data_IF_618835025248
#
_entry.id   IF_618835025248
#
_cell.length_a   1.000
_cell.length_b   1.000
_cell.length_c   1.000
_cell.angle_alpha   90.00
_cell.angle_beta   90.00
_cell.angle_gamma   90.00
#
_symmetry.space_group_name_H-M   'P 1'
#
loop_
_entity.id
_entity.type
_entity.pdbx_description
1 polymer ?
#
# COMPACT_ATOMS: atom_id res chain seq x y z
N UNK A 1 -20.42 41.43 27.84
CA UNK A 1 -19.65 40.59 28.62
C UNK A 1 -19.55 40.90 29.87
N UNK A 2 -18.82 39.80 31.17
CA UNK A 2 -19.17 39.88 32.26
C UNK A 2 -18.52 41.07 32.75
N UNK A 3 -18.99 42.22 33.66
CA UNK A 3 -18.07 43.33 34.07
C UNK A 3 -17.24 42.89 35.38
N UNK A 4 -17.22 41.61 35.56
CA UNK A 4 -16.96 41.25 36.62
C UNK A 4 -15.28 40.76 36.57
N UNK A 5 -14.33 41.45 37.77
CA UNK A 5 -13.06 40.96 37.28
C UNK A 5 -12.59 39.40 37.57
N UNK A 6 -12.03 38.93 37.00
CA UNK A 6 -12.06 37.29 36.98
C UNK A 6 -11.28 36.79 38.37
N UNK A 7 -12.02 35.12 38.67
CA UNK A 7 -11.99 34.53 39.97
C UNK A 7 -12.20 34.95 40.95
N UNK A 8 -13.23 36.05 41.12
CA UNK A 8 -13.93 36.38 42.27
C UNK A 8 -14.41 35.04 44.02
N UNK A 9 -14.34 33.84 43.21
CA UNK A 9 -14.85 32.86 44.12
C UNK A 9 -13.90 32.23 44.62
N UNK A 10 -13.88 31.35 45.58
CA UNK A 10 -12.68 30.61 46.37
C UNK A 10 -13.58 29.69 46.65
N UNK A 11 -13.19 28.33 46.72
CA UNK A 11 -13.63 27.64 47.32
C UNK A 11 -14.10 27.33 48.56
N UNK A 12 -13.78 27.84 49.68
CA UNK A 12 -13.87 28.09 50.66
C UNK A 12 -15.57 28.76 50.60
N UNK A 13 -15.62 29.79 49.97
CA UNK A 13 -16.25 31.10 49.26
C UNK A 13 -17.85 30.18 49.14
N UNK A 14 -17.37 29.47 48.29
CA UNK A 14 -18.56 28.58 47.46
C UNK A 14 -19.14 28.02 48.33
N UNK A 15 -18.62 26.77 49.24
CA UNK A 15 -19.43 26.13 50.29
C UNK A 15 -20.24 27.26 51.15
N UNK A 16 -20.17 28.35 51.37
CA UNK A 16 -20.88 28.87 52.47
C UNK A 16 -21.81 29.87 51.40
N UNK A 17 -22.24 30.12 50.56
CA UNK A 17 -23.10 30.42 49.22
C UNK A 17 -24.30 30.20 49.60
N UNK A 18 -25.48 30.96 50.04
CA UNK A 18 -27.05 30.35 49.84
C UNK A 18 -27.06 29.96 48.08
N UNK A 19 -28.86 29.82 47.90
CA UNK A 19 -28.88 29.80 46.72
C UNK A 19 -29.33 31.33 45.99
N UNK A 20 -28.95 31.17 45.17
CA UNK A 20 -28.07 32.43 43.94
C UNK A 20 -27.22 31.91 42.94
N UNK A 21 -27.88 32.86 42.10
CA UNK A 21 -26.27 32.98 41.11
C UNK A 21 -25.18 34.06 41.18
N UNK A 22 -23.87 33.08 41.41
CA UNK A 22 -22.83 34.03 41.66
C UNK A 22 -21.63 33.95 40.28
N UNK A 23 -21.20 35.10 40.32
CA UNK A 23 -20.42 35.27 38.97
C UNK A 23 -19.04 35.03 39.81
N UNK A 24 -17.94 33.98 38.80
CA UNK A 24 -16.61 34.07 39.47
C UNK A 24 -15.85 35.17 38.25
N UNK A 25 -16.76 35.76 37.75
CA UNK A 25 -15.50 36.75 36.33
C UNK A 25 -15.45 36.04 35.28
N UNK A 26 -14.76 36.84 33.88
CA UNK A 26 -14.28 36.26 32.76
C UNK A 26 -15.61 35.58 32.27
N UNK A 27 -16.95 35.27 32.46
CA UNK A 27 -17.96 34.94 31.95
C UNK A 27 -18.42 33.69 32.32
N UNK A 28 -17.63 33.15 33.54
CA UNK A 28 -17.90 31.94 34.68
C UNK A 28 -18.87 32.36 35.80
N UNK A 29 -20.08 31.51 35.69
CA UNK A 29 -20.69 31.36 36.94
C UNK A 29 -21.62 30.25 37.09
N UNK A 30 -21.56 30.47 38.56
CA UNK A 30 -21.90 29.35 39.41
C UNK A 30 -23.57 29.14 39.79
N UNK A 31 -24.66 28.86 39.59
CA UNK A 31 -26.00 28.60 39.63
C UNK A 31 -26.41 27.46 40.80
N UNK A 32 -26.31 28.01 42.31
CA UNK A 32 -27.00 27.08 43.80
C UNK A 32 -28.42 27.41 43.63
N UNK A 33 -28.95 25.67 44.28
CA UNK A 33 -30.29 25.41 43.94
C UNK A 33 -30.46 24.61 45.15
N UNK A 34 -30.93 24.80 46.34
CA UNK A 34 -30.64 23.40 47.27
C UNK A 34 -29.53 23.20 47.67
N UNK A 35 -29.30 21.89 47.27
CA UNK A 35 -27.97 20.69 47.22
C UNK A 35 -27.29 21.32 45.80
N UNK A 36 -27.99 21.51 45.08
CA UNK A 36 -27.43 21.29 43.42
C UNK A 36 -26.53 22.44 43.39
N UNK A 37 -24.92 22.35 43.20
CA UNK A 37 -24.23 23.44 42.28
C UNK A 37 -24.11 23.20 41.08
N UNK A 38 -24.05 24.02 40.34
CA UNK A 38 -24.08 24.06 38.46
C UNK A 38 -23.08 25.08 37.99
N UNK A 39 -22.35 24.93 37.31
CA UNK A 39 -21.59 26.03 36.40
C UNK A 39 -21.71 25.91 35.03
N UNK A 40 -21.99 27.22 34.90
CA UNK A 40 -22.42 27.88 33.74
C UNK A 40 -21.85 29.14 33.17
N UNK A 41 -21.31 28.44 31.55
CA UNK A 41 -20.56 30.05 31.02
C UNK A 41 -21.91 30.36 30.00
N UNK A 42 -21.52 31.91 30.55
CA UNK A 42 -22.19 32.87 29.83
C UNK A 42 -21.87 33.53 28.67
N UNK A 43 -22.54 33.89 27.16
CA UNK A 43 -21.63 34.19 26.62
C UNK A 43 -23.10 35.31 25.52
N UNK A 44 -22.02 36.13 24.41
CA UNK A 44 -23.20 36.18 23.53
C UNK A 44 -22.65 35.89 22.21
N UNK A 45 -23.52 35.16 21.18
CA UNK A 45 -22.91 34.38 20.32
C UNK A 45 -22.60 34.98 19.11
N UNK A 46 -21.07 34.86 18.52
CA UNK A 46 -20.50 35.61 17.70
C UNK A 46 -21.09 35.23 15.91
N UNK A 47 -22.19 34.17 16.36
CA UNK A 47 -22.20 33.79 14.90
C UNK A 47 -23.97 34.61 14.97
N UNK A 48 -24.44 34.65 16.32
CA UNK A 48 -25.97 34.50 16.08
C UNK A 48 -26.68 35.84 16.93
N UNK A 49 -25.31 37.18 17.65
CA UNK A 49 -25.80 37.64 18.46
C UNK A 49 -26.80 37.70 19.54
N UNK A 50 -26.77 36.32 19.81
CA UNK A 50 -28.11 35.94 21.01
C UNK A 50 -27.18 35.89 22.15
N UNK A 51 -27.94 36.09 23.30
CA UNK A 51 -27.44 35.59 24.66
C UNK A 51 -27.29 34.26 25.35
N UNK A 52 -26.68 33.17 25.17
CA UNK A 52 -26.77 31.86 25.34
C UNK A 52 -25.64 31.13 26.66
N UNK A 53 -26.38 30.48 27.34
CA UNK A 53 -25.55 29.37 27.99
C UNK A 53 -25.13 28.32 28.12
N UNK A 54 -23.74 28.01 28.34
CA UNK A 54 -23.78 26.57 27.99
C UNK A 54 -22.71 25.83 29.31
N UNK A 55 -23.63 25.01 29.85
CA UNK A 55 -23.33 23.92 31.17
C UNK A 55 -21.70 23.73 30.91
N UNK A 56 -21.15 23.55 32.15
CA UNK A 56 -19.78 23.55 32.10
C UNK A 56 -19.83 22.09 33.51
N UNK A 57 -21.02 21.79 33.37
CA UNK A 57 -20.62 20.51 34.79
C UNK A 57 -21.26 20.77 36.13
N UNK A 58 -21.85 19.99 36.46
CA UNK A 58 -22.01 20.01 38.27
C UNK A 58 -20.30 20.55 39.18
N UNK A 59 -20.69 21.32 40.55
CA UNK A 59 -19.60 21.66 41.18
C UNK A 59 -18.68 20.47 42.05
N UNK A 60 -19.47 19.24 42.27
CA UNK A 60 -19.36 17.97 42.64
C UNK A 60 -18.28 17.16 41.66
N UNK A 61 -17.75 17.31 40.40
CA UNK A 61 -17.58 16.29 39.53
C UNK A 61 -16.68 17.23 38.42
N UNK A 62 -16.86 18.68 38.52
CA UNK A 62 -15.79 19.79 38.19
C UNK A 62 -15.49 20.95 39.38
N UNK A 63 -14.64 20.21 39.62
CA UNK A 63 -13.69 21.72 40.40
C UNK A 63 -14.04 23.02 40.16
N UNK A 64 -13.47 23.78 40.71
CA UNK A 64 -13.68 25.23 40.71
C UNK A 64 -11.99 25.78 39.23
N UNK A 65 -11.29 24.76 39.79
CA UNK A 65 -10.13 25.25 38.97
C UNK A 65 -10.35 24.33 36.99
N UNK A 66 -10.70 23.46 37.35
CA UNK A 66 -10.91 22.77 36.09
C UNK A 66 -12.61 23.74 35.49
N UNK A 67 -13.29 24.13 35.71
CA UNK A 67 -14.44 25.28 35.77
C UNK A 67 -13.87 26.61 35.12
N UNK A 68 -12.51 26.68 35.67
CA UNK A 68 -11.64 27.97 35.40
C UNK A 68 -11.45 27.85 34.07
N UNK A 69 -11.00 26.59 33.68
CA UNK A 69 -10.15 25.98 32.74
C UNK A 69 -10.81 25.82 31.26
N UNK A 70 -12.05 25.53 31.72
CA UNK A 70 -13.72 25.16 30.54
C UNK A 70 -13.77 26.58 29.87
N UNK A 71 -13.89 27.39 31.06
CA UNK A 71 -14.41 28.79 30.67
C UNK A 71 -13.33 29.49 29.77
N UNK A 72 -12.01 29.19 29.99
CA UNK A 72 -11.29 30.06 29.25
C UNK A 72 -10.82 29.53 28.11
N UNK A 73 -11.15 28.11 27.76
CA UNK A 73 -11.12 27.61 25.97
C UNK A 73 -12.47 28.14 25.73
N UNK A 74 -13.74 28.07 25.89
CA UNK A 74 -14.79 29.27 25.54
C UNK A 74 -14.68 30.26 25.19
N UNK A 75 -13.85 30.76 26.18
CA UNK A 75 -13.91 32.45 25.40
C UNK A 75 -12.58 32.03 24.75
N UNK A 76 -11.59 31.25 24.14
CA UNK A 76 -10.43 31.25 23.19
C UNK A 76 -11.57 30.99 22.39
N UNK A 77 -12.80 30.41 22.10
CA UNK A 77 -13.10 29.96 20.69
C UNK A 77 -14.19 31.55 20.67
N UNK A 78 -14.52 32.14 21.55
CA UNK A 78 -15.29 33.34 20.88
C UNK A 78 -14.22 34.25 20.62
N UNK A 79 -12.67 34.58 20.76
CA UNK A 79 -11.95 35.05 20.14
C UNK A 79 -12.01 35.14 18.66
N UNK A 80 -11.40 33.90 18.60
CA UNK A 80 -11.39 33.18 17.28
C UNK A 80 -13.29 33.37 16.21
N UNK A 81 -13.83 33.98 16.74
CA UNK A 81 -15.45 33.75 15.93
C UNK A 81 -16.19 32.62 16.39
N UNK A 82 -16.05 31.81 17.04
CA UNK A 82 -16.46 30.39 16.95
C UNK A 82 -17.44 30.24 18.13
N UNK A 83 -18.36 29.94 18.05
CA UNK A 83 -19.56 29.36 18.93
C UNK A 83 -19.04 28.20 19.72
N UNK A 84 -18.61 27.83 21.02
CA UNK A 84 -18.93 27.09 21.85
C UNK A 84 -19.90 25.72 22.03
N UNK A 85 -20.69 26.35 21.76
CA UNK A 85 -22.23 25.36 21.75
C UNK A 85 -22.02 24.83 20.44
N UNK A 86 -22.00 25.39 19.89
CA UNK A 86 -21.81 24.67 18.19
C UNK A 86 -20.94 23.64 18.07
N UNK A 87 -19.89 24.21 18.54
CA UNK A 87 -18.27 23.68 18.36
C UNK A 87 -18.50 22.25 19.24
N UNK A 88 -19.35 22.28 20.24
CA UNK A 88 -19.68 21.38 21.25
C UNK A 88 -20.61 20.35 20.38
N UNK A 89 -21.80 20.84 19.76
CA UNK A 89 -22.43 20.11 19.02
C UNK A 89 -21.64 19.64 17.89
N UNK A 90 -21.28 20.00 16.88
CA UNK A 90 -20.46 19.11 16.22
C UNK A 90 -19.26 18.34 16.80
N UNK A 91 -18.91 18.25 17.44
CA UNK A 91 -17.87 17.49 17.98
C UNK A 91 -18.92 16.00 18.85
N UNK A 92 -20.04 16.56 19.41
CA UNK A 92 -21.27 15.45 19.87
C UNK A 92 -21.35 14.68 18.31
N UNK A 93 -22.03 15.34 17.08
CA UNK A 93 -22.01 14.50 16.02
C UNK A 93 -21.24 13.87 15.33
N UNK A 94 -20.37 14.45 15.23
CA UNK A 94 -18.92 13.61 15.15
C UNK A 94 -18.70 12.66 15.17
N UNK A 95 -19.00 12.32 16.54
CA UNK A 95 -19.01 11.12 17.49
C UNK A 95 -20.46 10.47 17.43
N UNK A 96 -21.43 11.02 17.00
CA UNK A 96 -22.43 9.94 17.05
C UNK A 96 -22.80 9.42 15.99
N UNK A 97 -22.21 9.93 14.25
CA UNK A 97 -22.07 9.11 13.10
C UNK A 97 -21.00 8.13 13.55
N UNK A 98 -21.44 7.02 14.06
CA UNK A 98 -19.67 5.80 14.63
C UNK A 98 -20.21 5.55 12.83
N UNK A 99 -18.97 5.67 12.13
CA UNK A 99 -18.06 5.38 11.02
C UNK A 99 -17.48 3.60 11.52
N UNK A 100 -18.30 2.83 10.18
CA UNK A 100 -18.49 1.50 10.16
C UNK A 100 -16.46 1.21 9.55
N UNK A 101 -16.26 0.37 9.41
CA UNK A 101 -14.99 -0.38 9.07
C UNK A 101 -14.84 0.01 7.59
N UNK A 102 -15.75 -0.10 6.83
CA UNK A 102 -16.08 -0.56 5.43
C UNK A 102 -15.76 1.92 5.08
N UNK A 103 -16.57 2.05 5.78
CA UNK A 103 -16.52 3.20 4.83
C UNK A 103 -15.52 4.42 5.94
N UNK A 104 -14.54 3.77 6.51
CA UNK A 104 -13.66 4.65 7.47
C UNK A 104 -12.22 3.84 5.83
N UNK A 105 -12.49 2.74 5.89
CA UNK A 105 -11.33 2.03 4.69
C UNK A 105 -11.39 2.47 3.35
N UNK A 106 -12.54 3.17 2.89
CA UNK A 106 -12.95 3.62 1.68
C UNK A 106 -12.50 4.82 1.54
N UNK A 107 -12.56 5.68 2.73
CA UNK A 107 -11.85 7.05 2.88
C UNK A 107 -10.09 6.77 3.37
N UNK A 108 -9.61 5.84 3.61
CA UNK A 108 -8.10 5.59 3.67
C UNK A 108 -7.88 5.56 2.21
N UNK A 109 -8.27 4.74 1.49
CA UNK A 109 -8.14 4.65 0.56
C UNK A 109 -8.04 5.34 -0.61
N UNK A 110 -9.27 6.35 -1.04
CA UNK A 110 -9.31 7.73 -1.22
C UNK A 110 -8.23 9.07 -1.03
N UNK A 111 -8.13 8.86 0.42
CA UNK A 111 -6.76 9.43 0.25
C UNK A 111 -5.74 9.18 0.32
N UNK A 112 -5.59 7.92 0.35
CA UNK A 112 -3.90 7.71 -0.05
C UNK A 112 -3.80 7.52 -1.57
N UNK A 113 -4.52 6.74 -2.10
CA UNK A 113 -4.22 7.19 -3.93
C UNK A 113 -3.37 7.70 -4.50
N UNK A 114 -3.17 9.00 -4.13
CA UNK A 114 -2.70 10.05 -4.48
C UNK A 114 -1.16 9.75 -4.40
N UNK A 115 -0.98 9.21 -3.29
CA UNK A 115 0.48 8.55 -2.85
C UNK A 115 0.71 7.63 -3.18
N UNK A 116 0.22 6.83 -4.20
CA UNK A 116 0.25 5.20 -4.15
C UNK A 116 1.18 5.35 -5.99
N UNK A 117 2.07 4.60 -5.75
CA UNK A 117 2.83 4.42 -7.13
C UNK A 117 2.51 3.58 -8.17
N UNK A 118 1.82 2.93 -7.91
CA UNK A 118 0.80 1.78 -8.69
C UNK A 118 -0.90 1.67 -9.28
N UNK A 119 -1.16 2.40 -9.98
CA UNK A 119 -3.12 2.70 -10.18
C UNK A 119 -3.67 1.71 -10.04
N UNK A 120 -3.16 0.39 -9.93
CA UNK A 120 -3.75 -0.87 -9.40
C UNK A 120 -3.80 -1.15 -8.20
N UNK A 121 -2.92 -0.25 -7.04
CA UNK A 121 -3.32 -0.64 -5.59
C UNK A 121 -4.73 -0.35 -4.87
N UNK A 122 -5.28 0.84 -5.77
CA UNK A 122 -6.79 1.45 -4.97
C UNK A 122 -7.50 0.17 -5.46
N UNK A 123 -7.72 -1.06 -6.46
CA UNK A 123 -8.74 -1.48 -6.83
C UNK A 123 -7.81 -2.96 -6.22
N UNK A 124 -6.94 -3.05 -5.77
CA UNK A 124 -6.71 -4.31 -5.30
C UNK A 124 -6.52 -4.29 -3.54
N UNK A 125 -7.29 -3.19 -3.30
CA UNK A 125 -7.05 -3.33 -1.78
C UNK A 125 -8.17 -3.47 -1.42
N UNK A 126 -9.10 -2.66 -2.30
CA UNK A 126 -10.85 -2.45 -2.50
C UNK A 126 -11.41 -3.92 -2.95
N UNK A 127 -11.05 -4.68 -3.60
CA UNK A 127 -10.92 -6.14 -4.22
C UNK A 127 -10.35 -7.00 -2.53
N UNK A 128 -9.62 -7.11 -2.16
CA UNK A 128 -9.31 -8.23 -1.31
C UNK A 128 -9.95 -7.61 0.36
N UNK A 129 -10.36 -6.16 0.49
CA UNK A 129 -11.03 -6.08 1.51
C UNK A 129 -12.90 -6.65 1.76
N UNK A 130 -13.17 -6.37 0.53
CA UNK A 130 -14.49 -6.55 0.03
C UNK A 130 -14.85 -8.36 -0.15
N UNK A 131 -13.33 -9.08 -0.48
CA UNK A 131 -13.68 -10.34 -0.34
C UNK A 131 -13.32 -11.10 0.90
N UNK A 132 -12.54 -10.44 1.86
CA UNK A 132 -12.18 -10.92 3.20
C UNK A 132 -12.54 -10.47 4.34
N UNK A 133 -12.48 -8.91 4.26
CA UNK A 133 -12.95 -8.52 5.69
C UNK A 133 -14.51 -8.18 5.48
N UNK A 134 -15.05 -7.20 4.87
CA UNK A 134 -15.93 -6.59 4.09
C UNK A 134 -17.42 -7.72 4.88
N UNK A 135 -17.23 -8.99 4.51
CA UNK A 135 -18.54 -9.80 4.73
C UNK A 135 -18.83 -10.08 6.64
N UNK A 136 -17.00 -9.68 6.78
CA UNK A 136 -16.94 -10.22 9.02
C UNK A 136 -17.21 -8.84 9.66
N UNK A 137 -16.43 -7.92 8.63
CA UNK A 137 -16.09 -6.75 9.74
C UNK A 137 -16.53 -5.46 9.43
N UNK A 138 -17.01 -5.49 8.08
CA UNK A 138 -17.26 -4.28 7.12
C UNK A 138 -18.42 -3.24 8.07
N UNK A 139 -19.45 -3.82 7.79
CA UNK A 139 -20.39 -2.86 8.74
C UNK A 139 -20.40 -2.84 10.53
N UNK A 140 -19.43 -3.47 10.91
CA UNK A 140 -18.68 -3.01 12.60
C UNK A 140 -18.65 -1.47 13.02
N UNK A 141 -18.92 -0.58 13.68
CA UNK A 141 -18.53 0.19 14.35
C UNK A 141 -16.74 0.58 14.41
N UNK A 142 -15.99 1.26 13.77
CA UNK A 142 -14.54 1.56 14.11
C UNK A 142 -14.47 1.30 15.25
N UNK A 143 -14.83 1.74 16.15
CA UNK A 143 -14.48 2.02 17.71
C UNK A 143 -14.65 0.77 18.07
N UNK A 144 -15.77 -0.12 17.92
CA UNK A 144 -15.86 -1.51 18.11
C UNK A 144 -15.41 -2.74 17.98
N UNK A 145 -14.09 -2.52 16.60
CA UNK A 145 -13.14 -3.61 16.10
C UNK A 145 -12.17 -4.59 17.21
N UNK A 146 -12.58 -5.44 17.09
CA UNK A 146 -11.54 -6.03 18.55
C UNK A 146 -10.94 -6.92 17.89
N UNK A 147 -9.89 -7.65 18.68
CA UNK A 147 -8.81 -8.43 18.44
C UNK A 147 -9.68 -10.09 17.89
N UNK A 148 -10.91 -10.33 18.17
CA UNK A 148 -11.57 -11.53 18.25
C UNK A 148 -11.96 -11.31 16.37
N UNK A 149 -12.36 -10.13 16.18
CA UNK A 149 -12.86 -9.75 14.64
C UNK A 149 -11.89 -9.60 13.86
N UNK A 150 -10.79 -9.79 14.44
CA UNK A 150 -9.32 -9.43 12.89
C UNK A 150 -9.08 -10.67 13.10
N UNK A 151 -8.99 -11.77 14.14
CA UNK A 151 -9.05 -13.31 13.88
C UNK A 151 -10.08 -13.99 12.94
N UNK A 152 -10.94 -13.12 13.45
CA UNK A 152 -12.39 -14.30 12.43
C UNK A 152 -11.70 -14.15 10.95
N UNK A 153 -11.52 -12.77 10.43
CA UNK A 153 -11.01 -12.33 9.37
C UNK A 153 -9.60 -13.11 8.70
N UNK A 154 -8.88 -13.15 9.75
CA UNK A 154 -7.43 -13.87 9.41
C UNK A 154 -7.13 -15.73 9.50
N UNK A 155 -7.72 -15.88 10.69
CA UNK A 155 -7.91 -17.88 10.57
C UNK A 155 -7.74 -18.37 9.35
N UNK A 156 -9.11 -18.25 8.80
CA UNK A 156 -9.43 -19.12 7.29
C UNK A 156 -8.36 -18.87 6.38
N UNK A 157 -8.04 -17.88 6.37
CA UNK A 157 -7.13 -17.83 5.17
C UNK A 157 -5.22 -17.96 5.47
N UNK A 158 -5.08 -17.78 7.13
CA UNK A 158 -3.48 -17.81 7.63
C UNK A 158 -3.04 -19.12 7.10
N UNK A 159 -3.24 -20.22 7.63
CA UNK A 159 -2.60 -21.61 7.04
C UNK A 159 -2.87 -22.05 5.24
N UNK A 160 -3.92 -21.61 4.52
CA UNK A 160 -4.00 -21.50 3.07
C UNK A 160 -3.50 -21.02 2.29
N UNK A 161 -2.90 -19.84 2.68
CA UNK A 161 -2.82 -17.89 2.16
C UNK A 161 -2.18 -16.83 2.76
N UNK A 162 -1.08 -17.74 3.47
CA UNK A 162 -0.58 -17.27 4.38
C UNK A 162 0.44 -15.66 4.20
N UNK A 163 -0.10 -15.73 2.86
CA UNK A 163 1.12 -14.27 2.44
C UNK A 163 -0.01 -13.25 2.02
N UNK A 164 -1.04 -13.59 1.75
CA UNK A 164 -2.51 -12.59 1.48
C UNK A 164 -3.34 -12.66 2.94
N UNK A 165 -2.84 -13.32 3.87
CA UNK A 165 -3.76 -13.18 5.10
C UNK A 165 -2.17 -11.88 5.74
N UNK A 166 -1.40 -12.21 5.51
CA UNK A 166 -0.04 -11.07 6.27
C UNK A 166 -0.20 -9.91 5.36
N UNK A 167 -0.69 -9.39 4.29
CA UNK A 167 -0.85 -8.48 3.51
C UNK A 167 -2.13 -7.96 3.85
N UNK A 168 -3.31 -8.69 4.10
CA UNK A 168 -4.33 -8.00 4.76
C UNK A 168 -4.83 -7.50 5.60
N UNK A 169 -4.22 -8.43 6.89
CA UNK A 169 -3.63 -7.80 8.18
C UNK A 169 -2.96 -6.60 8.26
N UNK A 170 -2.10 -6.29 7.35
CA UNK A 170 -1.19 -5.11 7.42
C UNK A 170 -2.79 -3.92 6.97
N UNK A 171 -3.40 -4.15 5.72
CA UNK A 171 -4.66 -3.47 5.59
C UNK A 171 -5.40 -2.79 6.40
N UNK A 172 -5.77 -3.80 7.08
CA UNK A 172 -6.75 -3.95 8.82
C UNK A 172 -6.27 -2.85 9.24
N UNK A 173 -4.41 -3.24 9.54
CA UNK A 173 -3.81 -2.27 10.59
C UNK A 173 -3.64 -0.69 10.51
N UNK A 174 -3.38 -0.88 9.07
CA UNK A 174 -2.97 0.93 8.73
C UNK A 174 -4.54 1.44 8.58
N UNK A 175 -5.56 0.78 8.61
CA UNK A 175 -7.26 1.64 8.68
C UNK A 175 -7.19 1.88 9.94
N UNK A 176 -6.76 0.70 10.96
CA UNK A 176 -7.31 1.03 12.38
C UNK A 176 -6.23 2.32 12.85
N UNK A 177 -5.06 2.27 12.87
CA UNK A 177 -4.09 3.26 12.84
C UNK A 177 -4.35 4.84 12.30
N UNK A 178 -5.06 4.56 11.32
CA UNK A 178 -5.68 6.05 10.71
C UNK A 178 -6.71 6.20 11.13
N UNK A 179 -7.66 5.10 11.54
CA UNK A 179 -8.90 6.29 12.67
C UNK A 179 -8.69 6.49 13.76
N UNK A 180 -7.67 5.88 14.78
CA UNK A 180 -7.07 6.16 15.67
C UNK A 180 -6.30 7.58 15.62
N UNK A 181 -5.41 8.07 14.61
CA UNK A 181 -5.07 9.43 14.35
C UNK A 181 -6.33 10.47 14.16
N UNK A 182 -7.94 10.04 13.36
CA UNK A 182 -8.49 11.19 13.42
C UNK A 182 -9.77 11.15 14.74
N UNK A 183 -8.82 10.18 15.83
CA UNK A 183 -9.60 10.52 17.18
C UNK A 183 -11.38 9.45 16.90
N UNK A 184 -11.30 8.70 15.69
CA UNK A 184 -12.40 7.96 15.43
C UNK A 184 -12.76 6.27 16.19
N UNK A 185 -11.31 6.22 16.88
CA UNK A 185 -11.13 4.76 17.89
C UNK A 185 -10.13 5.23 18.66
N UNK A 186 -10.27 4.93 20.29
CA UNK A 186 -9.46 5.01 21.08
C UNK A 186 -8.94 3.42 21.16
N UNK A 187 -7.48 3.22 22.50
CA UNK A 187 -6.72 1.76 22.81
C UNK A 187 -5.82 1.54 21.76
N UNK A 188 -5.53 0.49 21.70
CA UNK A 188 -4.65 -0.65 20.90
C UNK A 188 -5.32 -1.30 19.78
N UNK A 189 -4.06 -0.79 18.91
CA UNK A 189 -5.09 -1.28 17.34
C UNK A 189 -4.77 -3.27 17.87
N UNK A 190 -6.09 -3.63 17.59
CA UNK A 190 -6.31 -5.16 17.34
C UNK A 190 -5.57 -6.06 15.90
N UNK A 191 -5.26 -5.35 15.07
CA UNK A 191 -4.56 -5.53 13.74
C UNK A 191 -3.15 -5.49 13.98
N UNK A 192 -2.81 -5.29 15.11
CA UNK A 192 -1.13 -4.76 15.36
C UNK A 192 -0.16 -6.16 15.39
N UNK A 193 0.75 -6.52 14.72
CA UNK A 193 1.50 -7.74 14.84
C UNK A 193 2.19 -8.23 16.00
N UNK A 194 3.56 -6.93 15.90
CA UNK A 194 4.60 -7.03 16.92
C UNK A 194 4.00 -6.56 18.22
N UNK A 195 3.96 -7.92 19.37
CA UNK A 195 3.49 -7.45 20.97
C UNK A 195 2.17 -7.44 20.59
N UNK A 196 1.55 -8.48 19.77
CA UNK A 196 -0.28 -8.65 19.77
C UNK A 196 -0.21 -9.82 19.09
N UNK A 197 -0.68 -9.59 17.60
CA UNK A 197 -0.85 -10.83 17.14
C UNK A 197 0.24 -11.63 16.64
N UNK A 198 1.25 -11.70 16.95
CA UNK A 198 2.55 -12.44 17.18
C UNK A 198 2.39 -13.83 18.07
N UNK A 199 1.83 -13.23 19.77
CA UNK A 199 1.19 -14.12 20.63
C UNK A 199 0.50 -15.02 20.36
N UNK A 200 -0.51 -14.92 19.24
CA UNK A 200 -1.64 -15.61 19.23
C UNK A 200 -1.69 -16.78 17.65
N UNK A 201 -0.94 -15.78 16.50
CA UNK A 201 -1.07 -16.77 15.39
C UNK A 201 0.79 -17.08 15.39
N UNK A 202 0.86 -18.02 14.69
CA UNK A 202 2.21 -18.60 14.24
C UNK A 202 2.98 -17.70 13.38
N UNK A 203 4.01 -17.59 13.45
CA UNK A 203 4.87 -16.52 12.49
C UNK A 203 4.39 -17.33 10.94
N UNK A 204 3.63 -16.19 10.05
CA UNK A 204 3.85 -16.73 8.67
C UNK A 204 4.78 -17.89 7.89
N UNK A 205 6.07 -17.87 8.39
CA UNK A 205 7.53 -18.19 8.10
C UNK A 205 7.33 -19.84 8.92
N UNK A 206 6.77 -20.01 9.59
CA UNK A 206 6.40 -21.38 10.59
C UNK A 206 5.24 -22.18 10.00
N UNK A 207 4.27 -21.55 9.30
CA UNK A 207 2.92 -22.02 8.56
C UNK A 207 3.04 -22.22 7.56
N UNK A 208 3.61 -21.64 6.54
CA UNK A 208 3.92 -21.66 5.71
C UNK A 208 5.40 -22.38 5.06
N UNK A 209 5.78 -23.16 4.47
CA UNK A 209 6.98 -23.64 3.85
C UNK A 209 7.23 -22.67 2.96
N UNK A 210 8.15 -21.99 2.67
CA UNK A 210 8.02 -20.93 1.59
C UNK A 210 8.63 -21.95 0.30
N UNK A 211 7.77 -22.18 -0.61
CA UNK A 211 8.31 -22.75 -1.40
C UNK A 211 8.04 -21.77 -2.80
N UNK A 212 9.67 -21.96 -3.24
CA UNK A 212 10.58 -20.99 -4.29
C UNK A 212 9.94 -21.41 -5.70
N UNK A 213 9.28 -20.32 -5.84
CA UNK A 213 8.34 -20.20 -6.95
C UNK A 213 9.23 -21.42 -8.35
N UNK A 214 8.54 -22.29 -8.69
CA UNK A 214 9.29 -23.36 -9.16
C UNK A 214 9.56 -22.78 -10.67
N UNK A 215 10.88 -22.61 -11.15
CA UNK A 215 11.43 -22.50 -12.05
C UNK A 215 12.01 -23.79 -12.81
N UNK A 216 12.07 -23.58 -14.27
CA UNK A 216 12.59 -24.66 -15.03
C UNK A 216 14.37 -24.97 -14.67
N UNK A 217 14.27 -25.98 -13.91
CA UNK A 217 15.55 -26.28 -13.66
C UNK A 217 16.41 -25.74 -14.81
N UNK A 218 18.07 -25.11 -14.72
CA UNK A 218 18.58 -24.34 -15.65
C UNK A 218 18.93 -25.16 -17.09
N UNK A 219 19.43 -26.28 -16.40
CA UNK A 219 19.74 -27.86 -17.11
C UNK A 219 19.09 -28.22 -18.10
N UNK A 220 17.67 -28.36 -17.78
CA UNK A 220 16.31 -28.22 -18.62
C UNK A 220 15.93 -27.14 -19.26
N UNK A 221 16.63 -25.89 -19.62
CA UNK A 221 16.19 -24.77 -19.96
C UNK A 221 16.31 -25.23 -21.79
N UNK A 222 17.35 -26.02 -21.95
CA UNK A 222 17.86 -25.67 -23.43
C UNK A 222 16.67 -26.35 -24.83
N UNK A 223 16.68 -28.07 -23.74
CA UNK A 223 15.10 -28.85 -23.89
C UNK A 223 13.62 -27.82 -24.43
N UNK A 224 13.64 -27.27 -23.09
CA UNK A 224 12.41 -26.08 -23.14
C UNK A 224 12.11 -24.99 -23.94
N UNK A 225 13.00 -25.02 -23.92
CA UNK A 225 13.08 -23.58 -25.28
C UNK A 225 13.73 -24.27 -26.51
N UNK A 226 13.72 -25.14 -27.23
CA UNK A 226 13.52 -26.00 -27.95
C UNK A 226 12.03 -26.00 -28.23
N UNK A 227 11.18 -26.52 -27.35
CA UNK A 227 9.75 -26.89 -27.26
C UNK A 227 9.20 -25.07 -27.84
N UNK A 228 10.05 -24.04 -27.47
CA UNK A 228 9.36 -23.18 -27.69
C UNK A 228 9.62 -22.40 -28.54
N UNK A 229 10.70 -22.46 -29.49
CA UNK A 229 10.75 -22.42 -30.58
C UNK A 229 9.86 -23.55 -31.97
N UNK A 230 9.22 -24.57 -31.22
CA UNK A 230 8.49 -24.96 -32.22
C UNK A 230 6.62 -25.02 -32.11
N UNK A 231 6.79 -23.99 -31.25
CA UNK A 231 5.01 -23.09 -31.13
C UNK A 231 5.71 -21.54 -31.70
N UNK A 232 4.22 -21.26 -32.47
CA UNK A 232 4.10 -20.23 -33.34
C UNK A 232 3.08 -19.44 -32.15
N UNK A 233 3.53 -18.33 -32.67
CA UNK A 233 2.51 -16.82 -32.09
C UNK A 233 3.37 -15.97 -31.15
N UNK A 234 2.26 -14.96 -30.84
CA UNK A 234 3.05 -13.81 -29.65
C UNK A 234 3.38 -14.44 -28.20
N UNK A 235 2.78 -15.27 -28.15
CA UNK A 235 3.02 -15.81 -26.63
C UNK A 235 4.44 -16.71 -26.63
N UNK A 236 4.47 -17.74 -27.30
CA UNK A 236 5.45 -18.21 -27.33
C UNK A 236 6.79 -17.47 -27.93
N UNK A 237 6.65 -16.57 -28.97
CA UNK A 237 7.76 -15.53 -28.89
C UNK A 237 8.25 -14.37 -27.98
N UNK A 238 7.28 -14.42 -27.17
CA UNK A 238 7.56 -13.27 -25.63
C UNK A 238 8.01 -14.20 -24.82
N UNK A 239 7.51 -15.44 -25.04
CA UNK A 239 8.20 -16.10 -23.75
C UNK A 239 9.68 -16.58 -23.87
N UNK A 240 10.13 -16.73 -25.16
CA UNK A 240 11.67 -16.93 -25.43
C UNK A 240 12.54 -15.27 -25.52
N UNK A 241 12.01 -14.65 -25.88
CA UNK A 241 12.09 -12.78 -25.60
C UNK A 241 12.81 -13.03 -23.94
N UNK A 242 11.32 -12.92 -22.78
CA UNK A 242 11.96 -13.08 -21.80
C UNK A 242 12.96 -14.14 -21.24
N UNK A 243 12.88 -14.89 -21.86
CA UNK A 243 13.94 -16.47 -21.39
C UNK A 243 15.69 -15.06 -21.82
N UNK A 244 15.59 -15.05 -23.08
CA UNK A 244 16.76 -14.57 -23.60
C UNK A 244 17.37 -13.43 -23.37
N UNK A 245 16.23 -12.25 -22.85
CA UNK A 245 16.52 -11.05 -22.06
C UNK A 245 16.63 -11.37 -20.40
N UNK A 246 16.40 -12.28 -19.81
CA UNK A 246 15.77 -12.23 -18.93
C UNK A 246 15.09 -11.28 -17.71
N UNK A 247 14.54 -10.33 -18.90
CA UNK A 247 13.55 -9.26 -17.94
C UNK A 247 12.25 -9.87 -17.37
N UNK A 248 11.61 -8.68 -16.88
CA UNK A 248 10.52 -9.25 -16.14
C UNK A 248 9.22 -9.33 -17.12
N UNK A 249 8.53 -9.99 -17.03
CA UNK A 249 6.99 -10.34 -17.48
C UNK A 249 6.67 -9.12 -18.04
N UNK A 250 6.09 -8.06 -16.77
CA UNK A 250 5.73 -6.85 -16.78
C UNK A 250 6.25 -5.97 -18.09
N UNK A 251 7.67 -5.67 -17.84
CA UNK A 251 8.40 -5.07 -18.68
C UNK A 251 8.48 -5.65 -20.13
N UNK A 252 8.99 -6.80 -20.34
CA UNK A 252 8.38 -7.34 -22.00
C UNK A 252 7.13 -7.42 -22.70
N UNK A 253 6.04 -7.76 -21.78
CA UNK A 253 4.26 -7.09 -22.60
C UNK A 253 3.75 -6.18 -23.04
N UNK A 254 4.46 -4.85 -21.79
CA UNK A 254 4.37 -3.47 -22.03
C UNK A 254 5.59 -2.87 -23.27
N UNK A 255 6.79 -3.71 -23.85
CA UNK A 255 7.42 -3.33 -24.50
C UNK A 255 6.57 -2.72 -25.73
N UNK A 256 7.66 -1.55 -26.13
CA UNK A 256 7.25 -0.91 -27.84
C UNK A 256 8.27 -0.59 -28.60
N UNK A 257 8.07 -0.45 -29.47
CA UNK A 257 8.88 -0.87 -30.44
C UNK A 257 10.16 0.47 -30.92
N UNK A 258 9.36 1.53 -30.50
CA UNK A 258 10.19 3.17 -29.56
C UNK A 258 11.35 3.05 -28.84
N UNK A 259 11.27 1.98 -28.24
CA UNK A 259 12.18 1.24 -27.31
C UNK A 259 13.69 0.64 -27.98
N UNK A 260 13.33 0.06 -29.02
CA UNK A 260 13.89 -0.83 -29.73
C UNK A 260 14.95 0.14 -30.49
N UNK A 261 16.53 0.33 -29.69
CA UNK A 261 17.57 0.48 -30.73
C UNK A 261 18.16 -0.49 -31.68
N UNK A 262 17.85 -0.92 -32.55
CA UNK A 262 18.43 -2.02 -33.43
C UNK A 262 19.81 -2.00 -34.10
N UNK A 263 20.17 -0.51 -34.26
CA UNK A 263 21.84 -0.17 -34.53
C UNK A 263 22.82 -0.90 -33.78
N UNK A 264 22.34 -0.53 -32.50
CA UNK A 264 22.74 -0.42 -30.96
C UNK A 264 22.79 -2.04 -30.66
N UNK A 265 21.81 -2.45 -30.80
CA UNK A 265 21.15 -3.84 -30.67
C UNK A 265 21.19 -3.88 -28.95
N UNK A 266 20.08 -2.46 -28.45
CA UNK A 266 19.72 -2.20 -27.46
C UNK A 266 18.03 -2.35 -27.12
N UNK A 267 17.67 -2.69 -25.96
CA UNK A 267 16.24 -2.62 -25.75
C UNK A 267 16.06 -1.52 -24.64
N UNK A 268 15.66 -0.73 -24.75
CA UNK A 268 15.55 0.92 -23.43
C UNK A 268 14.51 0.48 -22.83
N UNK A 269 14.44 0.02 -21.45
CA UNK A 269 13.13 -0.18 -20.68
C UNK A 269 13.43 1.57 -19.69
N UNK A 270 12.21 2.00 -20.17
CA UNK A 270 12.11 3.29 -19.72
C UNK A 270 12.09 3.24 -17.73
N UNK A 271 12.45 4.42 -17.05
CA UNK A 271 12.20 4.45 -15.86
C UNK A 271 10.99 4.34 -15.20
N UNK A 272 9.82 4.82 -16.17
CA UNK A 272 8.69 4.62 -15.51
C UNK A 272 7.83 3.61 -15.74
N UNK A 273 8.03 2.54 -16.36
CA UNK A 273 8.14 0.68 -16.23
C UNK A 273 8.72 0.17 -15.89
N UNK A 274 10.03 0.46 -14.99
CA UNK A 274 10.87 0.14 -14.11
C UNK A 274 10.46 0.00 -12.79
N UNK A 275 10.72 -1.38 -11.74
CA UNK A 275 10.67 -1.43 -10.03
C UNK A 275 11.28 -0.44 -9.82
N UNK A 276 12.63 -0.41 -10.11
CA UNK A 276 13.77 1.02 -9.41
C UNK A 276 13.73 1.97 -9.81
N UNK A 277 12.68 2.19 -10.86
CA UNK A 277 12.62 3.66 -10.96
C UNK A 277 13.92 4.44 -11.52
N UNK A 278 15.20 3.72 -12.58
CA UNK A 278 15.85 3.78 -13.38
C UNK A 278 15.82 3.36 -14.76
N UNK A 279 15.97 3.56 -15.38
CA UNK A 279 16.07 3.55 -17.13
C UNK A 279 17.00 1.94 -17.08
N UNK A 280 16.50 0.78 -17.49
CA UNK A 280 17.21 -0.32 -17.75
C UNK A 280 17.63 -0.56 -18.95
N UNK A 281 18.97 -1.04 -19.71
CA UNK A 281 19.31 -1.23 -20.71
C UNK A 281 19.63 -2.50 -20.93
N UNK A 282 18.44 -3.18 -22.14
CA UNK A 282 19.15 -4.75 -21.78
C UNK A 282 19.64 -4.85 -23.33
N UNK A 283 20.86 -5.91 -23.34
CA UNK A 283 21.13 -6.08 -24.40
C UNK A 283 20.59 -7.08 -25.15
N UNK A 284 20.74 -6.99 -26.32
CA UNK A 284 19.81 -7.47 -27.50
C UNK A 284 20.94 -8.55 -28.34
N UNK A 285 21.06 -10.22 -28.11
CA UNK A 285 21.38 -10.65 -28.69
C UNK A 285 20.79 -11.37 -29.70
N UNK A 286 21.20 -12.27 -30.69
CA UNK A 286 21.00 -12.36 -32.33
C UNK A 286 19.69 -13.40 -31.91
N UNK A 287 19.08 -14.15 -31.14
CA UNK A 287 18.08 -14.93 -30.49
C UNK A 287 17.14 -14.12 -30.47
N UNK A 288 16.86 -12.72 -29.75
CA UNK A 288 16.60 -11.84 -29.12
C UNK A 288 15.96 -11.10 -30.70
N UNK A 289 16.70 -10.71 -31.30
CA UNK A 289 16.52 -9.39 -32.85
C UNK A 289 15.53 -11.07 -33.30
N UNK A 290 15.99 -12.08 -33.31
CA UNK A 290 14.64 -12.67 -34.34
C UNK A 290 13.78 -12.85 -34.15
N UNK A 291 13.60 -13.04 -32.59
CA UNK A 291 12.07 -13.47 -31.82
C UNK A 291 11.37 -11.80 -32.46
N UNK A 292 11.70 -10.30 -32.43
CA UNK A 292 11.51 -9.25 -32.53
C UNK A 292 10.90 -8.64 -34.08
N UNK A 293 11.91 -9.33 -35.47
CA UNK A 293 11.69 -9.48 -36.55
C UNK A 293 10.40 -10.70 -36.72
N UNK A 294 10.25 -11.56 -35.70
CA UNK A 294 9.25 -12.84 -36.20
C UNK A 294 8.15 -11.97 -35.87
N UNK A 295 8.23 -10.59 -34.64
CA UNK A 295 6.94 -10.16 -33.71
C UNK A 295 6.72 -8.96 -34.78
N UNK A 296 7.87 -8.49 -35.81
CA UNK A 296 7.52 -7.39 -36.88
C UNK A 296 6.54 -7.93 -38.05
N UNK A 297 6.81 -8.92 -38.54
CA UNK A 297 5.96 -10.01 -39.55
C UNK A 297 4.27 -10.07 -39.26
N UNK A 298 4.55 -10.72 -38.23
CA UNK A 298 3.08 -10.60 -37.22
C UNK A 298 2.18 -9.65 -36.93
N UNK A 299 2.57 -8.39 -36.86
CA UNK A 299 1.97 -7.42 -36.39
C UNK A 299 0.93 -6.59 -37.49
N UNK A 300 -0.12 -6.60 -36.90
CA UNK A 300 -1.33 -6.15 -37.35
C UNK A 300 -1.53 -4.60 -38.05
N UNK A 301 -1.09 -4.08 -37.77
CA UNK A 301 -1.02 -2.48 -38.20
C UNK A 301 0.77 -1.71 -37.97
N UNK A 302 1.39 -1.28 -38.73
CA UNK A 302 2.75 -0.97 -38.43
C UNK A 302 2.22 0.61 -37.86
N UNK A 303 3.63 1.04 -36.66
CA UNK A 303 3.16 2.02 -36.10
C UNK A 303 4.60 2.03 -35.16
N UNK A 304 4.93 3.33 -35.35
CA UNK A 304 6.18 3.57 -34.83
C UNK A 304 6.14 3.15 -33.20
N UNK A 305 5.81 3.03 -32.57
CA UNK A 305 5.26 3.15 -30.92
C UNK A 305 4.45 2.26 -30.47
N UNK A 306 4.08 1.31 -31.70
CA UNK A 306 3.25 -0.26 -31.25
C UNK A 306 3.90 -1.14 -30.37
N UNK A 307 3.07 -1.98 -29.25
CA UNK A 307 3.18 -2.38 -28.34
C UNK A 307 3.92 -3.96 -29.39
N UNK A 308 5.02 -4.19 -28.92
CA UNK A 308 6.05 -5.68 -29.67
C UNK A 308 5.10 -6.78 -29.49
N UNK A 309 4.25 -6.91 -28.57
CA UNK A 309 3.56 -7.99 -28.12
C UNK A 309 1.86 -8.17 -28.00
N UNK A 310 1.55 -7.71 -29.02
CA UNK A 310 -0.20 -7.29 -28.60
C UNK A 310 -0.73 -8.12 -28.11
N UNK A 311 -2.29 -8.17 -27.33
CA UNK A 311 -2.69 -9.09 -26.94
C UNK A 311 -3.93 -9.29 -28.18
N UNK A 312 -4.93 -10.41 -27.24
CA UNK A 312 -6.26 -10.36 -28.36
C UNK A 312 -7.16 -8.72 -28.32
N UNK A 313 -7.36 -7.97 -27.32
CA UNK A 313 -7.53 -6.75 -27.20
C UNK A 313 -6.93 -5.59 -28.20
N UNK A 314 -7.17 -4.91 -29.12
CA UNK A 314 -6.40 -3.28 -29.59
C UNK A 314 -5.83 -2.88 -28.83
N UNK A 315 -4.81 -2.43 -28.85
CA UNK A 315 -3.77 -1.83 -27.54
C UNK A 315 -3.89 -2.55 -26.65
N UNK A 316 -4.26 -3.48 -26.50
CA UNK A 316 -3.61 -3.96 -25.06
C UNK A 316 -2.62 -4.67 -25.33
N UNK A 317 -1.71 -5.05 -24.08
CA UNK A 317 -0.57 -5.80 -24.36
C UNK A 317 -1.25 -7.25 -23.82
N UNK A 318 -0.08 -8.40 -24.22
CA UNK A 318 -0.50 -9.91 -24.24
C UNK A 318 -0.68 -9.90 -22.52
N UNK A 319 -1.14 -11.15 -22.42
CA UNK A 319 -1.34 -11.40 -20.38
C UNK A 319 -0.53 -12.05 -20.17
N UNK A 320 -0.24 -12.41 -18.85
CA UNK A 320 1.45 -13.05 -18.50
C UNK A 320 0.24 -14.52 -18.14
N UNK A 321 -1.03 -15.08 -18.29
CA UNK A 321 -1.44 -16.06 -18.34
C UNK A 321 -1.17 -16.66 -19.68
N UNK A 322 -1.26 -15.73 -20.83
CA UNK A 322 -1.30 -16.60 -22.35
C UNK A 322 0.44 -16.69 -22.17
N UNK A 323 1.24 -15.88 -21.70
CA UNK A 323 2.80 -16.54 -21.90
C UNK A 323 2.95 -17.86 -21.00
N UNK A 324 2.74 -17.48 -19.86
CA UNK A 324 2.44 -18.82 -18.93
C UNK A 324 2.38 -20.65 -19.75
N UNK A 325 1.19 -20.11 -20.28
CA UNK A 325 0.70 -20.98 -20.70
C UNK A 325 1.32 -21.64 -22.20
N UNK A 326 2.07 -20.90 -23.07
CA UNK A 326 3.08 -21.10 -23.90
C UNK A 326 4.00 -22.06 -22.95
N UNK A 327 4.80 -21.61 -21.69
CA UNK A 327 5.82 -22.30 -20.67
C UNK A 327 5.82 -23.28 -20.61
N UNK A 328 3.97 -23.50 -20.18
CA UNK A 328 4.04 -25.10 -19.36
C UNK A 328 3.69 -26.04 -20.75
N UNK A 329 3.42 -25.40 -21.84
CA UNK A 329 3.37 -26.26 -22.91
C UNK A 329 4.48 -26.68 -23.20
N UNK A 330 5.20 -25.69 -23.08
CA UNK A 330 7.22 -26.24 -23.78
C UNK A 330 7.72 -27.04 -22.65
N UNK A 331 7.82 -26.77 -21.66
CA UNK A 331 7.97 -27.56 -20.24
C UNK A 331 7.25 -29.02 -19.82
N UNK A 332 6.49 -29.42 -20.31
CA UNK A 332 5.27 -30.71 -20.13
C UNK A 332 5.00 -30.01 -18.69
N UNK A 333 4.87 -29.28 -18.18
CA UNK A 333 4.40 -29.28 -16.68
C UNK A 333 3.65 -27.43 -16.42
N UNK A 334 3.02 -27.91 -15.64
CA UNK A 334 2.75 -26.07 -14.54
C UNK A 334 3.15 -25.86 -13.50
N UNK A 335 4.18 -26.56 -13.27
CA UNK A 335 5.08 -26.39 -11.71
C UNK A 335 6.00 -25.82 -12.59
N UNK A 336 6.29 -24.96 -13.57
CA UNK A 336 6.95 -23.98 -13.83
C UNK A 336 6.21 -22.59 -13.83
N UNK A 337 6.89 -21.04 -13.65
CA UNK A 337 6.27 -20.13 -13.91
C UNK A 337 7.25 -19.05 -14.77
N UNK A 338 6.85 -18.13 -15.13
CA UNK A 338 7.67 -17.10 -16.45
C UNK A 338 8.67 -16.37 -15.29
N UNK A 339 8.22 -16.15 -13.99
CA UNK A 339 8.94 -15.26 -13.21
C UNK A 339 10.22 -16.19 -12.85
N UNK A 340 10.22 -17.84 -12.70
CA UNK A 340 11.24 -19.21 -12.89
C UNK A 340 12.11 -18.61 -13.87
N UNK A 341 11.70 -18.18 -15.25
CA UNK A 341 13.43 -18.44 -16.16
C UNK A 341 14.19 -17.09 -15.55
N UNK A 342 13.78 -15.94 -14.85
CA UNK A 342 14.63 -15.28 -14.51
C UNK A 342 15.52 -15.80 -12.97
N UNK A 343 15.03 -16.67 -12.42
CA UNK A 343 15.61 -17.42 -11.62
C UNK A 343 16.58 -18.59 -12.27
N UNK A 344 16.43 -19.30 -13.02
CA UNK A 344 16.76 -20.10 -13.82
C UNK A 344 18.46 -19.65 -14.55
N UNK A 345 17.87 -18.17 -15.29
CA UNK A 345 19.06 -17.51 -15.37
C UNK A 345 20.34 -17.15 -14.27
N UNK A 346 19.48 -17.11 -12.82
CA UNK A 346 20.69 -16.10 -12.41
C UNK A 346 21.33 -17.45 -11.65
N UNK A 347 20.31 -19.13 -11.61
CA UNK A 347 21.15 -19.91 -11.08
C UNK A 347 22.26 -20.43 -12.20
N UNK A 348 21.97 -20.42 -13.46
CA UNK A 348 22.51 -20.96 -14.46
C UNK A 348 24.25 -19.91 -14.24
N UNK A 349 24.08 -18.82 -14.20
CA UNK A 349 25.12 -17.38 -14.26
C UNK A 349 26.24 -17.86 -12.88
N UNK A 350 25.45 -18.68 -12.05
CA UNK A 350 26.25 -18.59 -10.43
C UNK A 350 27.08 -19.84 -10.62
N UNK A 351 26.74 -20.90 -11.37
CA UNK A 351 26.96 -22.25 -11.33
C UNK A 351 28.08 -22.58 -12.90
N UNK A 352 27.74 -21.77 -13.67
CA UNK A 352 28.00 -22.09 -15.19
C UNK A 352 29.24 -21.01 -15.53
N UNK A 353 29.18 -20.19 -14.49
CA UNK A 353 30.19 -19.28 -15.55
C UNK A 353 30.96 -17.95 -14.47
N UNK A 354 32.21 -17.85 -14.85
CA UNK A 354 33.25 -16.96 -13.65
C UNK A 354 32.42 -15.54 -13.97
N UNK A 355 31.07 -15.11 -14.21
CA UNK A 355 30.83 -13.86 -14.14
C UNK A 355 30.73 -13.70 -12.72
N UNK A 356 31.03 -12.02 -12.34
CA UNK A 356 30.63 -11.16 -11.17
C UNK A 356 29.17 -11.45 -11.42
N UNK A 357 28.58 -11.58 -9.30
CA UNK A 357 27.31 -11.79 -9.20
C UNK A 357 26.72 -10.75 -9.52
N UNK A 358 27.31 -9.30 -8.90
CA UNK A 358 27.19 -7.88 -9.60
C UNK A 358 26.49 -7.59 -10.90
N UNK A 359 27.31 -8.57 -12.16
CA UNK A 359 26.57 -8.10 -13.23
C UNK A 359 25.81 -9.47 -13.65
N UNK A 360 25.02 -10.02 -13.44
CA UNK A 360 23.83 -10.84 -13.54
C UNK A 360 22.80 -10.23 -12.62
N UNK A 361 22.79 -9.32 -11.63
CA UNK A 361 21.94 -9.11 -10.98
C UNK A 361 21.73 -7.58 -11.58
N UNK A 362 22.74 -7.04 -12.40
CA UNK A 362 22.49 -6.04 -12.71
C UNK A 362 21.69 -6.39 -14.32
N UNK A 363 21.57 -7.14 -14.79
CA UNK A 363 21.51 -7.49 -16.26
C UNK A 363 19.48 -7.89 -15.60
N UNK A 364 19.39 -8.43 -14.45
CA UNK A 364 18.21 -8.47 -13.72
C UNK A 364 17.11 -7.37 -13.25
N UNK A 365 18.15 -6.24 -13.26
CA UNK A 365 17.32 -5.15 -12.82
C UNK A 365 17.66 -5.06 -11.85
N UNK A 366 18.32 -5.94 -10.46
CA UNK A 366 18.02 -5.98 -9.11
C UNK A 366 19.22 -4.44 -8.75
N UNK A 367 18.64 -3.99 -7.25
CA UNK A 367 19.69 -3.37 -6.94
C UNK A 367 20.46 -3.79 -5.52
N UNK A 368 22.05 -3.57 -6.65
CA UNK A 368 22.92 -4.10 -6.11
C UNK A 368 23.49 -3.14 -4.80
N UNK A 369 23.70 -3.78 -3.75
CA UNK A 369 24.56 -3.39 -2.71
C UNK A 369 23.76 -2.13 -1.43
N UNK A 370 24.13 -2.03 -0.28
CA UNK A 370 24.26 -0.29 0.45
C UNK A 370 24.14 0.48 -0.36
N UNK A 371 23.08 1.53 0.19
CA UNK A 371 23.26 3.20 -0.69
C UNK A 371 24.06 4.13 -1.01
N UNK A 372 25.48 3.35 0.25
CA UNK A 372 26.74 3.79 -0.31
C UNK A 372 27.32 3.53 -1.60
N UNK A 373 26.90 2.01 -1.83
CA UNK A 373 28.24 1.26 -3.10
C UNK A 373 27.24 1.81 -4.20
N UNK A 374 26.34 2.02 -4.38
CA UNK A 374 25.11 2.75 -5.40
C UNK A 374 25.83 3.82 -5.83
N UNK A 375 26.00 4.72 -4.86
CA UNK A 375 26.27 5.91 -5.44
C UNK A 375 27.76 6.05 -6.18
N UNK A 376 28.21 5.05 -5.75
CA UNK A 376 30.10 4.97 -6.46
C UNK A 376 30.06 4.78 -7.63
N UNK A 377 29.07 3.98 -8.10
CA UNK A 377 28.94 3.38 -9.28
C UNK A 377 28.41 4.09 -10.54
N UNK A 378 29.20 4.46 -11.51
CA UNK A 378 29.00 5.85 -12.23
C UNK A 378 28.14 4.99 -13.77
N UNK A 379 28.54 3.70 -13.90
CA UNK A 379 28.30 2.62 -15.32
C UNK A 379 27.46 1.53 -15.13
N UNK A 380 26.96 1.01 -16.64
CA UNK A 380 25.68 -0.06 -16.21
C UNK A 380 25.93 -1.37 -16.21
N UNK A 381 27.41 -1.66 -16.44
CA UNK A 381 28.33 -2.68 -16.72
C UNK A 381 28.16 -3.01 -18.45
N UNK A 382 27.14 -2.69 -19.49
CA UNK A 382 26.86 -2.91 -20.57
C UNK A 382 27.65 -4.27 -21.31
N UNK A 383 28.97 -3.49 -21.72
CA UNK A 383 29.39 -4.47 -22.43
C UNK A 383 30.19 -6.16 -21.76
N UNK A 384 29.88 -6.28 -20.43
CA UNK A 384 30.08 -7.41 -20.02
C UNK A 384 28.71 -7.90 -19.78
N UNK A 385 27.34 -7.58 -19.44
CA UNK A 385 26.60 -7.57 -19.52
C UNK A 385 25.96 -8.62 -21.37
N UNK A 386 26.88 -7.54 -22.22
CA UNK A 386 26.42 -8.03 -24.04
C UNK A 386 26.93 -9.83 -23.66
N UNK A 387 28.32 -9.78 -23.21
CA UNK A 387 29.02 -10.79 -23.04
C UNK A 387 28.55 -12.13 -22.50
N UNK A 388 27.96 -11.87 -21.27
CA UNK A 388 27.02 -12.81 -20.47
C UNK A 388 25.81 -13.12 -21.30
N UNK A 389 24.62 -12.30 -21.75
CA UNK A 389 24.10 -12.57 -22.33
C UNK A 389 23.97 -13.45 -23.58
N UNK A 390 24.67 -13.29 -24.22
CA UNK A 390 25.61 -14.12 -25.53
C UNK A 390 25.86 -15.33 -25.03
N UNK A 391 26.46 -15.88 -24.05
CA UNK A 391 26.89 -16.93 -23.49
C UNK A 391 25.46 -17.47 -23.18
N UNK A 392 24.51 -16.97 -22.34
CA UNK A 392 23.01 -17.06 -21.62
C UNK A 392 22.38 -17.48 -22.82
N UNK A 393 22.04 -17.03 -24.18
CA UNK A 393 21.46 -17.33 -25.56
C UNK A 393 22.48 -18.59 -25.79
N UNK A 394 23.68 -18.79 -25.76
CA UNK A 394 24.56 -19.88 -26.36
C UNK A 394 23.95 -21.23 -25.65
N UNK A 395 23.81 -21.05 -24.34
CA UNK A 395 23.37 -22.05 -23.29
C UNK A 395 22.05 -22.46 -22.99
N UNK A 396 21.28 -21.89 -23.76
CA UNK A 396 19.45 -21.76 -24.21
C UNK A 396 19.00 -22.76 -25.64
N UNK A 397 19.91 -21.91 -26.63
CA UNK A 397 19.91 -22.68 -27.63
C UNK A 397 20.61 -23.93 -28.53
N UNK A 398 21.49 -24.63 -27.14
CA UNK A 398 22.54 -25.51 -27.65
C UNK A 398 21.67 -26.50 -27.41
N UNK A 399 21.31 -27.89 -28.27
CA UNK A 399 20.91 -28.56 -28.80
C UNK A 399 21.11 -29.41 -27.84
N UNK A 400 20.86 -30.30 -26.46
CA UNK A 400 20.92 -31.90 -26.05
C UNK A 400 20.54 -32.73 -26.86
#
# INVERSE_FOLDING_TARGET
MSKLPPNQLTVRKIASLKDGVYGDGGNLWITIRGETRAWTFRYKSPLTGKRREMGLGPARDVSLSEARSKAAEARRLLLEGRDPLEEQAKRKQSATKKRTFKEVAEHYIKEQTPAWKDPRSAPMWRSSLARHAYPLIGNLPIDRVQTEDVLAVLRPIWETTTETASRLRGRIERILDYAHSHHWREGNNPARWRGHLANILPKPTAVAKVVHHAAVPYRDLPSVFAQLERQDGAAALAARFLCLTAARSGEVRHARWSEIDLEKQIWVVPAERMKAKREHRVPLTTGALNVLRRMEILRPLPSADGLIFPGGKIGSPLSDVAISKALHRAAGTKDVTIHGLRSSFRDWAAEETDFPREVAEMALAHAIGNKVEAAYRRGDLLNKRQEMMKQWEQFCTDRV
#
